data_IF_206261113013
#
_entry.id   IF_206261113013
#
_cell.length_a   1.000
_cell.length_b   1.000
_cell.length_c   1.000
_cell.angle_alpha   90.00
_cell.angle_beta   90.00
_cell.angle_gamma   90.00
#
_symmetry.space_group_name_H-M   'P 1'
#
loop_
_entity.id
_entity.type
_entity.pdbx_description
1 polymer ?
#
# COMPACT_ATOMS: atom_id res chain seq x y z
N UNK A 1 -12.37 -21.74 -18.70
CA UNK A 1 -13.00 -21.48 -17.35
C UNK A 1 -11.88 -21.53 -16.13
N UNK A 2 -10.78 -21.64 -16.26
CA UNK A 2 -10.05 -21.17 -15.25
C UNK A 2 -9.53 -19.65 -14.97
N UNK A 3 -9.45 -19.24 -16.79
CA UNK A 3 -9.07 -17.88 -16.40
C UNK A 3 -10.54 -17.02 -15.81
N UNK A 4 -11.33 -17.29 -16.08
CA UNK A 4 -12.99 -17.04 -15.40
C UNK A 4 -13.23 -17.18 -14.44
N UNK A 5 -12.58 -18.26 -14.01
CA UNK A 5 -12.67 -18.60 -12.84
C UNK A 5 -11.46 -17.26 -11.29
N UNK A 6 -10.54 -17.22 -12.13
CA UNK A 6 -9.25 -16.25 -11.73
C UNK A 6 -9.73 -14.61 -11.55
N UNK A 7 -10.38 -14.54 -12.95
CA UNK A 7 -10.84 -13.07 -12.72
C UNK A 7 -11.74 -12.25 -12.16
N UNK A 8 -12.76 -13.45 -11.22
CA UNK A 8 -13.97 -13.36 -10.85
C UNK A 8 -13.68 -13.49 -9.24
N UNK A 9 -12.95 -14.68 -9.26
CA UNK A 9 -12.99 -15.07 -7.72
C UNK A 9 -11.76 -13.78 -6.66
N UNK A 10 -10.77 -13.77 -7.54
CA UNK A 10 -9.58 -12.70 -7.11
C UNK A 10 -10.27 -11.51 -6.77
N UNK A 11 -11.32 -10.50 -7.41
CA UNK A 11 -11.85 -9.07 -7.14
C UNK A 11 -12.42 -9.60 -5.69
N UNK A 12 -13.37 -11.05 -5.70
CA UNK A 12 -14.45 -10.79 -4.32
C UNK A 12 -13.39 -11.13 -3.15
N UNK A 13 -12.11 -12.34 -3.09
CA UNK A 13 -11.38 -11.76 -2.61
C UNK A 13 -10.57 -10.82 -1.82
N UNK A 14 -10.07 -10.38 -2.69
CA UNK A 14 -9.76 -8.62 -2.35
C UNK A 14 -10.97 -7.83 -1.62
N UNK A 15 -12.08 -7.73 -2.08
CA UNK A 15 -13.22 -7.14 -1.26
C UNK A 15 -13.52 -7.58 0.14
N UNK A 16 -13.43 -8.96 0.07
CA UNK A 16 -13.25 -9.43 1.47
C UNK A 16 -12.27 -8.67 2.00
N UNK A 17 -11.42 -9.30 1.91
CA UNK A 17 -9.88 -8.53 2.76
C UNK A 17 -9.76 -7.22 3.02
N UNK A 18 -10.31 -6.16 1.91
CA UNK A 18 -10.34 -5.00 2.16
C UNK A 18 -11.33 -4.65 3.02
N UNK A 19 -12.58 -5.69 3.25
CA UNK A 19 -13.66 -5.60 4.23
C UNK A 19 -12.88 -5.57 5.36
N UNK A 20 -12.64 -6.32 5.93
CA UNK A 20 -12.10 -7.09 6.99
C UNK A 20 -10.68 -6.15 7.38
N UNK A 21 -9.55 -5.38 6.78
CA UNK A 21 -9.16 -4.15 7.53
C UNK A 21 -9.97 -3.40 7.76
N UNK A 22 -11.00 -2.90 6.75
CA UNK A 22 -11.98 -1.71 7.06
C UNK A 22 -12.73 -2.14 8.71
N UNK A 23 -12.91 -2.99 8.94
CA UNK A 23 -13.30 -3.64 10.26
C UNK A 23 -12.49 -3.72 11.26
N UNK A 24 -11.65 -4.01 11.24
CA UNK A 24 -10.27 -3.34 11.61
C UNK A 24 -9.84 -2.39 12.26
N UNK A 25 -10.17 -1.25 11.82
CA UNK A 25 -9.97 0.28 11.73
C UNK A 25 -10.59 0.75 13.06
N UNK A 26 -9.86 1.23 14.18
CA UNK A 26 -10.63 1.58 15.15
C UNK A 26 -10.49 2.84 15.49
N UNK A 27 -11.47 3.73 15.99
CA UNK A 27 -11.45 5.29 15.84
C UNK A 27 -10.31 6.05 16.51
N UNK A 28 -9.74 5.34 17.19
CA UNK A 28 -8.90 5.34 17.68
C UNK A 28 -7.47 5.88 16.65
N UNK A 29 -7.54 4.96 15.55
CA UNK A 29 -6.55 4.78 14.48
C UNK A 29 -6.93 6.64 13.82
N UNK A 30 -7.70 6.47 13.44
CA UNK A 30 -8.64 8.42 12.70
C UNK A 30 -7.78 9.33 13.48
N UNK A 31 -7.67 9.14 15.05
CA UNK A 31 -7.24 10.35 16.56
C UNK A 31 -6.29 10.55 16.12
N UNK A 32 -5.45 9.50 15.48
CA UNK A 32 -3.84 9.69 15.77
C UNK A 32 -3.45 10.30 14.58
N UNK A 33 -3.61 10.08 13.44
CA UNK A 33 -3.73 11.20 12.05
C UNK A 33 -4.13 12.46 12.24
N UNK A 34 -5.01 12.88 13.32
CA UNK A 34 -5.69 14.15 13.65
C UNK A 34 -4.28 14.42 14.39
N UNK A 35 -3.68 13.87 15.75
CA UNK A 35 -2.74 14.20 16.52
C UNK A 35 -1.79 14.29 15.94
N UNK A 36 -1.03 13.64 14.69
CA UNK A 36 0.29 14.26 14.12
C UNK A 36 -0.03 14.14 12.48
N UNK A 37 -0.29 15.30 12.00
CA UNK A 37 -0.83 15.27 10.61
C UNK A 37 0.54 15.64 9.92
N UNK A 38 1.48 15.99 10.19
CA UNK A 38 2.59 16.50 9.54
C UNK A 38 3.56 15.26 9.17
N UNK A 39 3.87 13.64 10.22
CA UNK A 39 4.26 12.57 10.00
C UNK A 39 3.50 12.28 9.30
N UNK A 40 2.39 11.91 9.11
CA UNK A 40 0.93 11.21 7.90
C UNK A 40 0.92 11.61 6.70
N UNK A 41 1.32 13.48 6.31
CA UNK A 41 1.43 13.73 5.23
C UNK A 41 2.60 13.43 4.55
N UNK A 42 3.92 13.45 5.26
CA UNK A 42 5.24 12.94 4.84
C UNK A 42 5.20 11.79 4.53
N UNK A 43 4.84 10.51 5.20
CA UNK A 43 4.60 9.39 5.27
C UNK A 43 4.00 9.49 3.65
N UNK A 44 2.78 9.84 3.60
CA UNK A 44 1.81 9.78 1.93
C UNK A 44 2.39 10.40 1.08
N UNK A 45 3.19 11.49 1.32
CA UNK A 45 3.94 12.11 0.07
C UNK A 45 5.13 10.72 -0.34
N UNK A 46 6.18 10.80 0.57
CA UNK A 46 6.84 9.43 0.51
C UNK A 46 6.49 8.06 -0.22
N UNK A 47 5.26 7.79 0.20
CA UNK A 47 4.65 6.58 -0.30
C UNK A 47 4.27 6.82 -1.90
N UNK A 48 3.32 8.13 -2.09
CA UNK A 48 2.78 8.46 -3.22
C UNK A 48 4.11 9.34 -4.38
N UNK A 49 5.24 9.38 -3.82
CA UNK A 49 6.59 9.65 -5.00
C UNK A 49 7.63 8.56 -4.79
N UNK A 50 8.25 8.35 -3.53
CA UNK A 50 9.42 7.59 -3.75
C UNK A 50 9.07 6.59 -4.40
N UNK A 51 7.58 5.61 -3.94
CA UNK A 51 7.74 4.30 -4.56
C UNK A 51 7.41 4.35 -6.37
N UNK A 52 6.46 4.74 -6.97
CA UNK A 52 6.72 5.32 -8.68
C UNK A 52 8.24 5.82 -8.83
N UNK A 53 8.47 6.50 -8.17
CA UNK A 53 9.77 7.01 -8.84
C UNK A 53 11.10 6.13 -8.26
N UNK A 54 11.14 5.30 -7.85
CA UNK A 54 11.84 3.78 -7.56
C UNK A 54 11.68 2.83 -8.30
N UNK A 55 10.22 2.74 -9.09
CA UNK A 55 9.67 2.10 -10.12
C UNK A 55 10.12 2.77 -11.63
N UNK A 56 10.23 4.05 -11.30
CA UNK A 56 10.93 4.75 -13.05
C UNK A 56 12.48 4.22 -13.04
N UNK A 57 12.65 4.40 -11.91
CA UNK A 57 14.38 4.15 -11.70
C UNK A 57 14.66 2.72 -11.86
N UNK A 58 13.80 1.65 -11.47
CA UNK A 58 14.25 -0.04 -11.87
C UNK A 58 13.85 -0.05 -13.37
N UNK A 59 12.75 0.29 -13.92
CA UNK A 59 12.23 0.27 -15.35
C UNK A 59 13.16 0.77 -16.20
N UNK A 60 13.79 1.85 -16.07
CA UNK A 60 15.04 2.45 -16.87
C UNK A 60 16.61 1.66 -16.66
N UNK A 61 16.84 0.67 -15.47
CA UNK A 61 17.68 0.45 -15.30
C UNK A 61 17.94 -1.10 -16.07
N UNK A 62 16.35 -1.68 -15.89
CA UNK A 62 16.21 -3.74 -16.03
C UNK A 62 15.71 -3.60 -17.48
N UNK A 63 15.62 -2.24 -18.66
CA UNK A 63 15.10 -2.19 -19.99
C UNK A 63 13.59 -2.73 -19.70
N UNK A 64 12.72 -2.91 -18.72
CA UNK A 64 11.71 -3.44 -19.01
C UNK A 64 10.54 -2.84 -19.85
N UNK A 65 10.39 -3.20 -20.97
CA UNK A 65 9.28 -2.86 -22.08
C UNK A 65 8.29 -3.54 -21.90
N UNK A 66 6.91 -2.57 -22.60
CA UNK A 66 5.33 -2.98 -22.52
C UNK A 66 4.49 -3.11 -21.31
N UNK A 67 4.06 -4.02 -21.28
CA UNK A 67 2.62 -4.34 -20.25
C UNK A 67 3.49 -4.78 -18.99
N UNK A 68 5.56 -5.47 -18.61
CA UNK A 68 5.86 -5.94 -17.69
C UNK A 68 5.73 -3.91 -16.79
N UNK A 69 6.40 -2.74 -17.33
CA UNK A 69 6.63 -2.19 -17.18
C UNK A 69 5.62 -1.16 -16.38
N UNK A 70 4.34 -1.32 -17.10
CA UNK A 70 2.91 -0.92 -16.95
C UNK A 70 2.47 -1.92 -15.77
N UNK A 71 2.91 -2.88 -15.73
CA UNK A 71 1.91 -3.47 -14.42
C UNK A 71 3.42 -3.22 -13.45
N UNK A 72 4.15 -2.63 -13.53
CA UNK A 72 5.11 -2.14 -11.59
C UNK A 72 4.60 -1.07 -11.90
N UNK A 73 4.55 -0.61 -12.50
CA UNK A 73 4.22 1.06 -12.15
C UNK A 73 2.90 0.96 -11.62
N UNK A 74 1.79 0.33 -12.11
CA UNK A 74 0.10 0.43 -11.28
C UNK A 74 0.86 -0.51 -9.91
N UNK A 75 1.76 -1.17 -10.03
CA UNK A 75 1.53 -1.89 -8.45
C UNK A 75 2.30 -0.90 -7.52
N UNK A 76 3.65 -0.11 -8.56
CA UNK A 76 3.97 1.02 -7.22
C UNK A 76 2.89 2.40 -6.85
N UNK A 77 2.10 2.63 -7.24
CA UNK A 77 0.72 3.39 -6.91
C UNK A 77 -0.20 2.46 -6.33
N UNK A 78 -0.17 1.62 -5.79
CA UNK A 78 -1.45 0.96 -4.91
C UNK A 78 -0.82 1.06 -3.42
N UNK A 79 -1.17 1.27 -2.67
CA UNK A 79 -0.87 1.51 -1.11
C UNK A 79 -0.64 -0.01 -0.31
N UNK A 80 0.34 0.38 0.93
CA UNK A 80 1.22 -0.17 1.24
C UNK A 80 0.00 -1.16 2.08
N UNK A 81 0.56 -2.51 1.60
CA UNK A 81 -0.25 -3.49 2.42
C UNK A 81 0.02 -3.72 4.12
N UNK A 82 -1.22 -4.25 4.47
CA UNK A 82 -1.07 -4.70 6.39
C UNK A 82 0.45 -5.23 6.66
N UNK A 83 0.99 -6.41 5.71
CA UNK A 83 2.40 -6.47 6.13
C UNK A 83 3.54 -5.17 6.37
N UNK A 84 3.51 -4.63 5.84
CA UNK A 84 4.34 -3.23 6.48
C UNK A 84 4.23 -2.67 7.63
N UNK A 85 3.25 -2.85 8.18
CA UNK A 85 2.90 -2.60 9.69
C UNK A 85 4.06 -3.47 11.07
N UNK A 86 3.91 -5.01 10.14
CA UNK A 86 4.10 -5.90 10.98
C UNK A 86 5.87 -5.90 10.84
N UNK A 87 5.87 -5.55 9.79
CA UNK A 87 7.87 -5.01 9.64
C UNK A 87 8.10 -3.84 10.56
N UNK A 88 7.16 -2.96 10.48
CA UNK A 88 7.79 -1.29 11.24
C UNK A 88 7.82 -2.08 12.73
N UNK A 89 6.75 -2.96 13.44
CA UNK A 89 6.55 -3.75 14.68
C UNK A 89 8.43 -4.13 14.69
N UNK A 90 8.76 -5.11 13.75
CA UNK A 90 9.30 -5.80 13.89
C UNK A 90 11.09 -5.06 13.97
N UNK A 91 10.75 -4.06 13.12
CA UNK A 91 11.95 -3.05 13.19
C UNK A 91 11.94 -1.77 14.28
N UNK A 92 11.34 -1.90 15.44
CA UNK A 92 11.00 -0.62 16.32
C UNK A 92 10.91 0.44 15.95
N UNK A 93 10.24 0.57 14.71
CA UNK A 93 9.55 1.28 13.88
C UNK A 93 8.50 1.79 14.60
N UNK A 94 8.09 3.36 14.64
CA UNK A 94 6.61 3.97 15.22
C UNK A 94 5.71 3.16 14.59
N UNK A 95 5.14 2.07 15.12
CA UNK A 95 4.21 1.52 14.63
C UNK A 95 2.63 2.46 14.49
N UNK A 96 2.55 3.18 15.55
CA UNK A 96 1.65 4.47 15.47
C UNK A 96 1.40 5.40 14.18
N UNK A 97 2.87 5.65 13.05
CA UNK A 97 2.67 5.98 12.06
C UNK A 97 2.26 5.39 10.92
N UNK A 98 2.78 4.19 11.34
CA UNK A 98 2.51 3.09 9.82
C UNK A 98 1.09 2.56 9.94
N UNK A 99 0.85 2.83 11.03
CA UNK A 99 -0.94 2.35 11.30
C UNK A 99 -1.93 3.40 10.69
N UNK A 100 -1.57 4.71 11.27
CA UNK A 100 -2.28 6.13 10.18
C UNK A 100 -1.89 6.54 8.98
N UNK A 101 -0.85 6.15 8.17
CA UNK A 101 -0.24 5.68 6.64
C UNK A 101 -1.40 5.10 5.96
N UNK A 102 -2.19 4.05 6.31
CA UNK A 102 -2.90 2.57 5.62
C UNK A 102 -4.17 3.17 4.80
N UNK A 103 -4.89 4.05 5.38
CA UNK A 103 -6.18 4.53 5.10
C UNK A 103 -5.98 5.36 3.98
N UNK A 104 -4.43 5.89 3.43
CA UNK A 104 -4.86 6.70 1.99
C UNK A 104 -4.21 5.86 1.30
#
# INVERSE_FOLDING_TARGET
MLNTLIAIALPIALIFIMVGVGLSLTIDDFKRVFKQPKSFIIGALCQLFILPCSAIIIISITGLQGELAAGLFILSLCPGGTTSNLYSYLAKADVGLSVSLRPC
#
